data_IF_528272448250
#
_entry.id   IF_528272448250
#
_cell.length_a   1.000
_cell.length_b   1.000
_cell.length_c   1.000
_cell.angle_alpha   90.00
_cell.angle_beta   90.00
_cell.angle_gamma   90.00
#
_symmetry.space_group_name_H-M   'P 1'
#
loop_
_entity.id
_entity.type
_entity.pdbx_description
1 polymer ?
#
# COMPACT_ATOMS: atom_id res chain seq x y z
N UNK A 1 -3.01 29.52 -14.01
CA UNK A 1 -1.51 29.02 -14.06
C UNK A 1 -1.37 30.25 -15.44
N UNK A 2 0.37 30.79 -15.60
CA UNK A 2 0.54 31.68 -16.42
C UNK A 2 0.68 30.86 -17.67
N UNK A 3 1.26 31.06 -18.64
CA UNK A 3 1.71 30.66 -20.07
C UNK A 3 2.88 29.74 -19.73
N UNK A 4 3.54 29.88 -18.55
CA UNK A 4 5.05 29.37 -18.12
C UNK A 4 4.73 28.10 -17.10
N UNK A 5 3.38 28.12 -16.75
CA UNK A 5 3.02 27.26 -15.38
C UNK A 5 3.45 27.53 -14.60
N UNK A 6 3.21 28.17 -14.11
CA UNK A 6 3.49 28.95 -12.75
C UNK A 6 1.83 28.97 -12.06
N UNK A 7 1.82 28.82 -10.95
CA UNK A 7 0.68 29.45 -10.10
C UNK A 7 0.82 30.52 -9.76
N UNK A 8 -0.49 31.02 -10.51
CA UNK A 8 -0.72 32.53 -10.76
C UNK A 8 -2.25 33.16 -9.58
N UNK A 9 -2.66 31.74 -8.87
CA UNK A 9 -3.60 32.32 -7.23
C UNK A 9 -3.70 30.87 -6.58
N UNK A 10 -3.90 30.85 -5.69
CA UNK A 10 -4.20 30.27 -4.88
C UNK A 10 -5.67 30.26 -3.92
N UNK A 11 -6.34 29.29 -3.97
CA UNK A 11 -7.73 29.59 -3.35
C UNK A 11 -7.70 28.17 -2.31
N UNK A 12 -8.05 28.32 -1.02
CA UNK A 12 -8.65 27.26 -0.16
C UNK A 12 -10.08 27.06 -0.51
N UNK A 13 -10.03 25.50 -0.59
CA UNK A 13 -11.43 25.00 -0.60
C UNK A 13 -12.25 24.45 0.44
N UNK A 14 -11.19 23.74 1.74
CA UNK A 14 -11.18 22.80 2.49
C UNK A 14 -10.70 23.42 3.25
N UNK A 15 -10.79 23.99 4.75
CA UNK A 15 -10.20 24.44 5.78
C UNK A 15 -10.34 23.49 6.91
N UNK A 16 -9.16 22.16 6.61
CA UNK A 16 -9.35 21.39 7.75
C UNK A 16 -7.77 20.89 8.28
N UNK A 17 -7.54 20.80 9.21
CA UNK A 17 -6.18 21.01 9.55
C UNK A 17 -5.62 19.32 9.98
N UNK A 18 -6.56 18.19 9.59
CA UNK A 18 -6.53 17.07 9.52
C UNK A 18 -6.58 16.11 8.22
N UNK A 19 -6.42 16.98 6.95
CA UNK A 19 -6.40 16.22 6.20
C UNK A 19 -5.27 16.30 5.49
N UNK A 20 -4.23 14.88 5.09
CA UNK A 20 -2.93 15.04 5.43
C UNK A 20 -2.12 14.67 3.68
N UNK A 21 -2.78 13.79 3.27
CA UNK A 21 -1.85 13.41 1.76
C UNK A 21 -3.44 13.00 0.56
N UNK A 22 -4.27 12.11 0.72
CA UNK A 22 -4.90 11.46 -0.18
C UNK A 22 -6.60 12.76 -0.87
N UNK A 23 -5.75 13.01 -1.97
CA UNK A 23 -6.96 13.79 -2.82
C UNK A 23 -7.02 12.75 -4.06
N UNK A 24 -8.25 13.24 -4.42
CA UNK A 24 -9.17 12.48 -5.44
C UNK A 24 -10.46 13.50 -6.12
N UNK A 25 -10.60 13.66 -7.73
CA UNK A 25 -11.46 14.10 -8.02
C UNK A 25 -12.55 12.89 -8.91
N UNK A 26 -14.01 12.86 -8.60
CA UNK A 26 -14.52 12.35 -9.85
C UNK A 26 -14.20 12.44 -11.21
N UNK A 27 -14.73 11.30 -11.61
CA UNK A 27 -14.49 11.31 -13.38
C UNK A 27 -14.77 12.76 -13.74
N UNK A 28 -15.90 12.77 -13.55
CA UNK A 28 -17.13 13.84 -14.70
C UNK A 28 -16.69 15.21 -13.52
N UNK A 29 -15.82 15.28 -12.53
CA UNK A 29 -14.94 16.39 -12.86
C UNK A 29 -16.28 17.06 -11.21
N UNK A 30 -17.48 16.34 -10.48
CA UNK A 30 -18.21 17.55 -9.75
C UNK A 30 -18.24 16.29 -8.28
N UNK A 31 -16.74 15.66 -8.18
CA UNK A 31 -17.04 15.50 -6.61
C UNK A 31 -15.35 15.22 -6.26
N UNK A 32 -15.61 16.49 -5.23
CA UNK A 32 -14.00 16.13 -4.69
C UNK A 32 -13.61 15.34 -3.62
N UNK A 33 -12.72 14.46 -3.14
CA UNK A 33 -13.15 13.80 -2.20
C UNK A 33 -11.22 13.82 -1.80
N UNK A 34 -11.33 13.45 -0.22
CA UNK A 34 -10.01 14.00 0.52
C UNK A 34 -10.19 12.87 1.56
N UNK A 35 -8.65 12.75 2.35
CA UNK A 35 -9.09 12.11 3.62
C UNK A 35 -8.14 12.64 4.86
N UNK A 36 -7.86 11.98 5.85
CA UNK A 36 -7.42 11.96 6.70
C UNK A 36 -6.83 10.74 7.14
N UNK A 37 -6.39 10.59 8.23
CA UNK A 37 -5.55 9.36 8.77
C UNK A 37 -6.49 8.21 8.73
N UNK A 38 -8.03 8.76 9.14
CA UNK A 38 -9.07 7.61 9.54
C UNK A 38 -10.21 7.75 8.83
N UNK A 39 -10.45 8.95 7.90
CA UNK A 39 -11.53 8.78 7.05
C UNK A 39 -11.40 9.38 5.69
N UNK A 40 -12.61 8.74 4.58
CA UNK A 40 -12.50 9.67 3.44
C UNK A 40 -13.70 10.37 3.45
N UNK A 41 -13.56 11.65 3.35
CA UNK A 41 -14.68 12.50 2.70
C UNK A 41 -15.16 12.51 1.73
N UNK A 42 -16.27 13.86 1.33
CA UNK A 42 -16.07 13.58 -0.08
C UNK A 42 -16.81 14.86 -0.11
N UNK A 43 -17.42 15.74 -0.98
CA UNK A 43 -17.69 17.25 -1.47
C UNK A 43 -18.39 17.30 -2.53
N UNK A 44 -19.55 17.78 -3.13
CA UNK A 44 -20.18 18.65 -4.52
C UNK A 44 -18.73 19.43 -4.64
N UNK A 45 -18.39 19.16 -5.82
CA UNK A 45 -17.35 20.39 -6.08
C UNK A 45 -18.17 21.05 -7.18
N UNK A 46 -17.65 22.33 -7.61
CA UNK A 46 -17.90 23.14 -8.84
C UNK A 46 -17.18 24.30 -9.17
N UNK A 47 -16.26 23.54 -10.66
CA UNK A 47 -14.50 24.09 -10.50
C UNK A 47 -14.87 25.30 -11.53
N UNK A 48 -15.89 25.80 -11.88
CA UNK A 48 -16.33 27.10 -12.57
C UNK A 48 -16.15 28.43 -11.16
N UNK A 49 -16.83 27.89 -10.35
CA UNK A 49 -16.56 28.81 -8.82
C UNK A 49 -15.20 28.45 -8.06
N UNK A 50 -14.49 27.21 -8.30
CA UNK A 50 -13.85 27.25 -7.22
C UNK A 50 -14.46 26.43 -5.92
N UNK A 51 -15.66 26.22 -5.84
CA UNK A 51 -15.84 26.00 -4.14
C UNK A 51 -16.59 24.48 -4.40
N UNK A 52 -16.52 23.83 -3.55
CA UNK A 52 -17.41 23.05 -2.19
C UNK A 52 -18.42 23.01 -1.57
N UNK A 53 -19.49 22.25 -1.73
CA UNK A 53 -21.07 21.80 -1.19
C UNK A 53 -20.46 21.57 0.45
N UNK A 54 -21.57 20.54 0.35
CA UNK A 54 -21.78 20.15 2.41
C UNK A 54 -20.64 18.73 1.79
N UNK A 55 -20.16 18.75 3.39
CA UNK A 55 -19.42 17.46 3.40
C UNK A 55 -20.18 16.13 3.41
N UNK A 56 -19.52 14.88 3.04
CA UNK A 56 -20.49 13.76 2.71
C UNK A 56 -19.08 12.73 3.84
N UNK A 57 -19.30 11.47 4.35
CA UNK A 57 -18.87 10.70 4.74
C UNK A 57 -18.71 8.96 3.39
N UNK A 58 -17.40 9.04 3.12
CA UNK A 58 -17.52 7.83 2.10
C UNK A 58 -16.92 6.42 3.06
N UNK A 59 -15.41 6.38 3.65
CA UNK A 59 -14.74 5.32 4.46
C UNK A 59 -15.00 5.94 5.48
N UNK A 60 -14.98 5.19 6.22
CA UNK A 60 -14.44 5.31 8.35
C UNK A 60 -13.62 4.00 8.59
N UNK A 61 -13.43 4.63 9.71
CA UNK A 61 -12.71 3.06 10.45
C UNK A 61 -11.39 2.96 10.12
N UNK A 62 -10.44 3.80 9.46
CA UNK A 62 -8.93 3.34 9.19
C UNK A 62 -8.44 3.81 10.70
N UNK A 63 -7.52 2.78 11.02
CA UNK A 63 -6.47 3.04 11.82
C UNK A 63 -5.92 4.05 12.41
N UNK A 64 -5.84 4.43 14.07
CA UNK A 64 -5.97 5.77 14.13
C UNK A 64 -4.97 5.95 15.14
N UNK A 65 -3.47 5.57 14.34
CA UNK A 65 -2.31 5.36 14.55
C UNK A 65 -1.18 5.11 14.11
N UNK A 66 0.02 5.20 14.75
CA UNK A 66 1.32 4.66 14.45
C UNK A 66 2.02 5.42 13.31
N UNK A 67 3.06 4.87 12.42
CA UNK A 67 3.82 5.89 11.49
C UNK A 67 3.65 5.90 9.95
N UNK A 68 2.49 5.34 9.58
CA UNK A 68 1.78 5.67 8.38
C UNK A 68 0.65 6.06 8.12
N UNK A 69 0.27 7.33 8.07
CA UNK A 69 -1.27 8.25 8.31
C UNK A 69 -1.82 8.39 6.78
N UNK A 70 -0.82 8.44 5.77
CA UNK A 70 -1.82 8.56 4.41
C UNK A 70 -2.40 7.70 4.59
N UNK A 71 -3.89 8.37 3.64
CA UNK A 71 -4.52 7.24 3.19
C UNK A 71 -4.77 7.70 1.61
N UNK A 72 -3.64 7.43 0.36
CA UNK A 72 -4.05 7.43 -0.88
C UNK A 72 -5.00 7.25 -1.38
N UNK A 73 -5.68 8.19 -2.21
CA UNK A 73 -7.26 7.92 -2.89
C UNK A 73 -6.96 8.06 -4.91
N UNK A 74 -7.44 7.29 -5.07
CA UNK A 74 -7.35 7.34 -6.50
C UNK A 74 -8.85 6.41 -7.11
N UNK A 75 -9.44 7.12 -8.07
CA UNK A 75 -10.61 6.72 -8.99
C UNK A 75 -10.16 5.81 -10.22
N UNK A 76 -10.85 5.06 -10.15
CA UNK A 76 -10.66 3.69 -11.59
C UNK A 76 -11.30 4.74 -12.71
N UNK A 77 -10.49 5.04 -13.53
CA UNK A 77 -10.75 5.78 -14.75
C UNK A 77 -11.71 5.07 -15.86
N UNK A 78 -11.53 3.85 -15.37
CA UNK A 78 -12.58 2.82 -16.17
C UNK A 78 -13.22 2.13 -15.50
N UNK A 79 -13.53 2.55 -14.44
CA UNK A 79 -15.07 2.10 -13.74
C UNK A 79 -15.00 3.40 -12.65
N UNK A 80 -15.20 4.63 -13.49
CA UNK A 80 -15.10 5.89 -12.17
C UNK A 80 -15.97 5.64 -10.33
N UNK A 81 -16.70 4.49 -10.42
CA UNK A 81 -17.61 4.24 -9.09
C UNK A 81 -16.49 3.19 -8.42
N UNK A 82 -15.35 2.76 -8.73
CA UNK A 82 -14.61 1.85 -7.82
C UNK A 82 -13.24 3.29 -7.37
N UNK A 83 -13.19 3.60 -5.96
CA UNK A 83 -12.57 4.12 -5.22
C UNK A 83 -11.47 3.12 -4.44
N UNK A 84 -9.94 3.51 -4.61
CA UNK A 84 -8.59 2.78 -4.22
C UNK A 84 -8.45 3.58 -3.46
N UNK A 85 -8.39 3.15 -1.93
CA UNK A 85 -8.04 3.42 -1.14
C UNK A 85 -6.03 2.67 -0.08
N UNK A 86 -5.18 3.36 -0.47
CA UNK A 86 -4.16 2.81 0.11
C UNK A 86 -4.08 3.25 1.71
N UNK A 87 -3.30 2.09 2.79
CA UNK A 87 -3.23 2.27 4.16
C UNK A 87 -2.07 1.71 4.22
N UNK A 88 -1.07 1.94 5.06
CA UNK A 88 0.04 1.62 5.00
C UNK A 88 0.12 1.26 6.48
N UNK A 89 1.10 0.43 7.25
CA UNK A 89 1.86 -0.40 8.22
C UNK A 89 1.52 0.82 9.45
N UNK A 90 1.25 0.27 10.56
CA UNK A 90 1.04 0.92 11.86
C UNK A 90 2.77 1.44 12.78
N UNK A 91 3.62 0.39 12.05
CA UNK A 91 5.12 1.00 12.41
C UNK A 91 5.87 0.51 11.34
N UNK A 92 7.39 0.11 11.58
CA UNK A 92 7.97 -0.34 10.70
C UNK A 92 7.77 -1.62 10.09
N UNK A 93 7.76 -2.60 11.31
CA UNK A 93 7.35 -3.94 11.21
C UNK A 93 6.61 -4.09 12.08
N UNK A 94 5.17 -4.27 11.30
CA UNK A 94 3.45 -4.70 11.91
C UNK A 94 3.41 -6.12 11.57
N UNK A 95 3.77 -6.92 12.78
CA UNK A 95 3.32 -7.92 12.86
C UNK A 95 2.35 -9.02 11.95
N UNK A 96 1.11 -7.76 12.57
CA UNK A 96 -0.67 -8.20 12.45
C UNK A 96 -0.95 -7.89 11.07
N UNK A 97 -0.28 -7.23 10.44
CA UNK A 97 -0.40 -6.56 8.89
C UNK A 97 -0.25 -8.14 8.08
N UNK A 98 0.56 -8.84 8.63
CA UNK A 98 0.17 -9.96 7.88
C UNK A 98 -0.61 -10.84 7.44
N UNK A 99 -1.89 -10.33 8.53
CA UNK A 99 -3.41 -10.58 8.74
C UNK A 99 -4.14 -9.53 7.85
N UNK A 100 -4.44 -9.71 6.44
CA UNK A 100 -5.34 -9.30 5.36
C UNK A 100 -6.47 -8.62 6.47
N UNK A 101 -7.08 -9.46 7.26
CA UNK A 101 -8.38 -9.08 8.25
C UNK A 101 -7.87 -7.37 9.27
N UNK A 102 -6.57 -7.32 9.79
CA UNK A 102 -6.46 -6.33 10.05
C UNK A 102 -6.72 -5.38 9.26
N UNK A 103 -6.46 -5.33 8.16
CA UNK A 103 -6.33 -3.87 7.42
C UNK A 103 -5.47 -2.68 7.57
N UNK A 104 -4.44 -3.06 7.35
CA UNK A 104 -2.92 -2.35 7.32
C UNK A 104 -2.29 -3.22 6.39
N UNK A 105 -1.34 -2.41 6.11
CA UNK A 105 -0.46 -2.75 5.21
C UNK A 105 -1.04 -3.32 3.60
N UNK A 106 -2.45 -2.71 3.29
CA UNK A 106 -3.28 -3.08 2.20
C UNK A 106 -3.75 -2.20 1.52
N UNK A 107 -4.40 -2.74 0.51
CA UNK A 107 -4.94 -1.51 -0.94
C UNK A 107 -6.03 -1.87 -0.70
N UNK A 108 -7.63 -1.53 -0.73
CA UNK A 108 -8.63 -1.64 -1.02
C UNK A 108 -9.41 -0.48 -1.69
N UNK A 109 -10.88 -1.88 -2.46
CA UNK A 109 -11.44 -0.93 -3.26
C UNK A 109 -12.78 -0.61 -2.54
N UNK A 110 -13.63 0.34 -3.06
CA UNK A 110 -15.31 0.56 -2.27
C UNK A 110 -16.02 1.26 -3.80
N UNK A 111 -16.53 0.52 -4.07
CA UNK A 111 -17.92 1.22 -4.87
C UNK A 111 -18.61 2.02 -4.39
N UNK A 112 -18.14 3.39 -4.75
CA UNK A 112 -19.62 4.32 -4.32
C UNK A 112 -20.50 4.90 -4.93
N UNK A 113 -21.30 4.35 -5.55
CA UNK A 113 -22.77 3.59 -5.98
C UNK A 113 -23.18 3.00 -4.95
N UNK A 114 -22.65 2.06 -4.13
CA UNK A 114 -23.25 1.21 -2.98
C UNK A 114 -22.56 1.60 -1.92
N UNK A 115 -22.22 2.96 -1.25
CA UNK A 115 -22.08 3.75 -0.36
C UNK A 115 -23.27 3.66 0.55
N UNK A 116 -23.39 3.12 2.19
CA UNK A 116 -24.68 3.37 2.66
C UNK A 116 -24.04 5.04 3.53
N UNK A 117 -25.40 5.35 3.61
CA UNK A 117 -25.43 6.71 4.04
C UNK A 117 -23.96 7.14 5.43
N UNK A 118 -23.83 6.28 6.08
CA UNK A 118 -22.95 6.30 6.92
C UNK A 118 -21.54 6.34 6.27
N UNK A 119 -20.90 6.02 5.01
CA UNK A 119 -19.97 5.34 4.57
C UNK A 119 -19.87 4.02 4.67
N UNK A 120 -18.86 3.42 4.12
CA UNK A 120 -18.17 2.60 4.66
C UNK A 120 -17.48 2.46 5.72
N UNK A 121 -17.30 0.73 6.30
CA UNK A 121 -16.55 0.54 6.82
C UNK A 121 -15.19 0.23 6.43
N UNK A 122 -13.86 0.99 7.04
CA UNK A 122 -12.62 0.28 6.27
C UNK A 122 -11.99 -1.35 6.70
N UNK A 123 -12.37 -1.56 7.30
CA UNK A 123 -12.31 -3.08 7.85
C UNK A 123 -12.74 -4.11 7.49
N UNK A 124 -14.14 -3.96 7.60
CA UNK A 124 -15.26 -5.09 7.57
C UNK A 124 -15.94 -5.17 6.36
N UNK A 125 -15.59 -3.70 5.40
CA UNK A 125 -16.18 -3.69 4.11
C UNK A 125 -15.11 -3.36 3.21
N UNK A 126 -15.42 -2.92 1.41
CA UNK A 126 -14.80 -3.03 0.50
C UNK A 126 -14.14 -4.34 0.19
N UNK A 127 -13.76 -4.35 -0.90
CA UNK A 127 -12.10 -5.50 -0.98
C UNK A 127 -11.39 -5.43 -1.27
N UNK A 128 -10.32 -6.33 -0.87
CA UNK A 128 -8.74 -5.93 -1.74
C UNK A 128 -8.20 -5.72 -2.74
N UNK A 129 -7.03 -5.00 -2.97
CA UNK A 129 -6.50 -4.76 -3.81
C UNK A 129 -5.13 -5.58 -4.24
N UNK A 130 -4.62 -5.89 -3.00
CA UNK A 130 -3.59 -6.55 -2.84
C UNK A 130 -3.07 -6.20 -1.34
N UNK A 131 -2.23 -7.61 -0.39
CA UNK A 131 -1.76 -6.56 1.22
C UNK A 131 -0.63 -7.01 1.68
N UNK A 132 -0.19 -7.03 2.79
CA UNK A 132 1.30 -6.77 2.85
C UNK A 132 2.13 -6.20 1.59
N UNK A 133 1.70 -5.10 1.79
CA UNK A 133 2.23 -3.94 1.42
C UNK A 133 2.52 -2.42 2.55
N UNK A 134 3.36 -3.14 2.96
CA UNK A 134 4.45 -1.63 3.98
C UNK A 134 3.65 -0.44 4.22
N UNK A 135 3.42 0.22 2.85
CA UNK A 135 3.26 1.74 2.47
C UNK A 135 3.08 2.24 1.24
N UNK A 136 2.33 1.96 0.56
CA UNK A 136 1.92 2.18 -1.33
C UNK A 136 1.33 3.77 -0.84
N UNK A 137 2.32 4.36 -0.69
CA UNK A 137 1.61 6.00 -1.25
C UNK A 137 1.17 5.81 -2.28
N UNK A 138 2.10 5.90 -3.24
CA UNK A 138 1.96 5.41 -5.04
C UNK A 138 1.57 4.99 -5.39
N UNK A 139 0.24 5.35 -5.95
CA UNK A 139 -1.05 4.28 -6.69
C UNK A 139 -1.49 4.90 -7.93
N UNK A 140 -1.35 3.99 -9.12
CA UNK A 140 -1.59 4.75 -10.79
C UNK A 140 -2.58 3.68 -11.23
N UNK A 141 -3.18 3.96 -12.34
CA UNK A 141 -3.65 3.04 -13.31
C UNK A 141 -2.39 3.22 -14.44
N UNK A 142 -2.40 2.02 -15.30
CA UNK A 142 -2.04 2.27 -16.21
C UNK A 142 -2.70 1.70 -17.37
N UNK A 143 -2.64 2.04 -19.12
CA UNK A 143 -3.41 2.43 -19.99
C UNK A 143 -4.15 1.03 -20.22
N UNK A 144 -3.66 -0.38 -19.39
CA UNK A 144 -4.56 -1.09 -19.41
C UNK A 144 -5.38 -1.30 -18.93
N UNK A 145 -5.80 -0.41 -17.98
CA UNK A 145 -6.97 -0.02 -16.38
C UNK A 145 -5.99 -1.07 -15.16
N UNK A 146 -4.99 -0.96 -15.52
CA UNK A 146 -4.30 -2.38 -14.61
C UNK A 146 -3.51 -1.79 -13.27
N UNK A 147 -4.10 -1.57 -11.96
CA UNK A 147 -3.00 -0.98 -11.08
C UNK A 147 -1.91 -1.34 -10.37
N UNK A 148 -1.13 0.02 -10.67
CA UNK A 148 -0.27 -0.21 -9.91
C UNK A 148 0.72 0.44 -8.64
N UNK A 149 1.28 0.05 -7.74
CA UNK A 149 2.12 0.76 -6.26
C UNK A 149 3.05 0.76 -6.33
N UNK A 150 3.58 1.72 -5.68
CA UNK A 150 4.91 2.18 -5.47
C UNK A 150 5.35 2.01 -3.93
N UNK A 151 6.24 1.50 -3.41
CA UNK A 151 6.19 0.56 -1.98
C UNK A 151 7.72 1.41 -1.27
N UNK A 152 7.12 2.21 -0.22
CA UNK A 152 7.88 2.22 0.74
C UNK A 152 8.60 1.26 2.09
N UNK A 153 9.58 0.29 1.22
CA UNK A 153 9.87 -0.64 2.03
C UNK A 153 10.17 -0.24 3.47
N UNK A 154 10.84 -1.68 4.19
CA UNK A 154 10.97 -1.13 5.75
C UNK A 154 12.51 -0.62 6.11
N UNK A 155 12.54 -0.48 6.91
CA UNK A 155 13.50 0.38 7.78
C UNK A 155 14.65 -0.91 8.60
N UNK A 156 16.58 0.11 8.79
CA UNK A 156 17.14 -0.81 9.56
C UNK A 156 17.07 -2.08 9.73
N UNK A 157 17.53 -2.57 8.71
CA UNK A 157 17.82 -4.13 7.84
C UNK A 157 19.07 -4.63 8.40
N UNK A 158 18.95 -6.04 9.09
CA UNK A 158 20.47 -6.30 9.58
C UNK A 158 19.78 -7.87 8.33
N UNK A 159 21.20 -8.45 8.30
CA UNK A 159 21.17 -9.98 7.76
C UNK A 159 22.12 -10.68 9.25
N UNK A 160 21.86 -11.78 9.35
CA UNK A 160 21.87 -12.22 10.88
C UNK A 160 22.98 -13.78 9.87
N UNK A 161 23.69 -14.07 9.41
CA UNK A 161 24.77 -15.56 9.64
C UNK A 161 25.69 -16.00 10.12
N UNK A 162 25.20 -16.83 10.53
CA UNK A 162 26.00 -18.10 12.10
C UNK A 162 26.08 -17.29 12.55
N UNK A 163 25.34 -16.53 13.25
CA UNK A 163 25.17 -16.00 14.42
C UNK A 163 25.38 -13.99 14.47
N UNK A 164 26.36 -13.98 13.66
CA UNK A 164 26.69 -12.52 13.26
C UNK A 164 25.86 -11.82 12.88
N UNK A 165 25.58 -10.74 13.02
CA UNK A 165 24.53 -9.57 12.45
C UNK A 165 25.44 -8.56 11.66
N UNK A 166 25.12 -8.44 10.54
CA UNK A 166 26.03 -7.24 8.98
C UNK A 166 24.68 -6.49 9.15
N UNK A 167 24.42 -5.07 9.42
CA UNK A 167 23.78 -4.08 8.69
C UNK A 167 23.84 -3.99 7.49
N UNK A 168 22.65 -4.29 6.84
CA UNK A 168 22.77 -3.90 5.06
C UNK A 168 21.72 -3.30 4.86
N UNK A 169 21.40 -2.14 5.17
CA UNK A 169 20.15 -0.69 5.82
C UNK A 169 19.98 0.16 4.40
N UNK A 170 21.32 0.57 4.09
CA UNK A 170 22.05 1.77 2.63
C UNK A 170 21.73 1.16 1.86
N UNK A 171 21.77 0.22 1.56
CA UNK A 171 21.50 -0.15 -0.19
C UNK A 171 20.68 -2.03 -0.07
N UNK A 172 19.47 -2.21 1.25
CA UNK A 172 18.44 -3.15 0.92
C UNK A 172 17.25 -2.61 2.42
N UNK A 173 16.25 -3.10 2.00
CA UNK A 173 15.71 -3.74 1.08
C UNK A 173 15.45 -2.68 -0.23
N UNK A 174 15.09 -3.52 -1.26
CA UNK A 174 14.69 -2.51 -2.28
C UNK A 174 13.52 -2.25 -2.41
N UNK A 175 12.93 -0.64 -2.37
CA UNK A 175 12.15 -0.01 -3.01
C UNK A 175 11.35 -0.49 -4.01
N UNK A 176 10.14 -1.25 -3.97
CA UNK A 176 9.09 -2.68 -5.59
C UNK A 176 8.02 -1.52 -5.88
N UNK A 177 8.14 -2.03 -6.88
CA UNK A 177 7.02 -1.31 -8.13
C UNK A 177 5.89 -2.72 -7.89
N UNK A 178 4.68 -3.03 -7.69
CA UNK A 178 3.92 -3.62 -7.14
C UNK A 178 2.84 -3.89 -8.43
N UNK A 179 2.57 -5.05 -8.76
CA UNK A 179 1.24 -4.79 -10.08
C UNK A 179 0.36 -5.62 -8.83
N UNK A 180 -0.85 -5.00 -9.05
CA UNK A 180 -1.72 -5.24 -8.38
C UNK A 180 -2.93 -5.14 -8.96
N UNK A 181 -3.60 -5.14 -9.89
CA UNK A 181 -4.09 -5.94 -11.24
C UNK A 181 -5.26 -5.04 -11.31
N UNK A 182 -6.39 -5.90 -12.16
CA UNK A 182 -7.39 -5.28 -12.32
C UNK A 182 -8.64 -5.13 -11.51
N UNK A 183 -8.45 -3.53 -10.47
CA UNK A 183 -9.28 -3.47 -9.58
C UNK A 183 -11.15 -3.82 -9.38
N UNK A 184 -11.64 -4.06 -10.74
CA UNK A 184 -12.90 -4.56 -10.84
C UNK A 184 -13.09 -6.21 -10.46
N UNK A 185 -11.98 -6.52 -9.70
CA UNK A 185 -12.18 -7.91 -8.85
C UNK A 185 -11.24 -7.89 -7.80
N UNK A 186 -11.58 -8.64 -6.66
CA UNK A 186 -11.03 -8.62 -5.64
C UNK A 186 -9.54 -9.27 -5.88
N UNK A 187 -8.99 -9.04 -5.37
CA UNK A 187 -7.29 -9.57 -4.87
C UNK A 187 -6.79 -9.86 -3.62
N UNK A 188 -7.01 -10.49 -3.23
CA UNK A 188 -5.78 -11.29 -1.94
C UNK A 188 -4.52 -11.81 -2.11
N UNK A 189 -4.25 -11.42 -2.62
CA UNK A 189 -2.32 -11.81 -2.88
C UNK A 189 -1.57 -11.12 -1.95
N UNK A 190 -0.70 -12.04 -1.53
CA UNK A 190 0.27 -11.30 -0.81
C UNK A 190 1.36 -10.35 -0.92
N UNK A 191 2.18 -9.45 -1.10
CA UNK A 191 3.09 -8.96 -1.45
C UNK A 191 4.45 -9.11 -0.66
N UNK A 192 4.11 -9.87 0.67
CA UNK A 192 5.52 -10.28 1.57
C UNK A 192 5.80 -9.67 2.41
N UNK A 193 5.20 -7.78 2.84
CA UNK A 193 5.21 -7.50 4.11
C UNK A 193 4.35 -8.18 5.25
N UNK A 194 4.78 -8.75 6.01
CA UNK A 194 6.31 -8.15 7.15
C UNK A 194 7.13 -9.19 7.04
N UNK A 195 7.01 -9.77 6.45
CA UNK A 195 8.49 -11.14 6.83
C UNK A 195 9.01 -11.22 5.64
N UNK A 196 8.58 -10.79 4.27
CA UNK A 196 9.25 -10.82 2.94
C UNK A 196 9.45 -9.16 2.29
N UNK A 197 10.68 -9.56 1.77
CA UNK A 197 11.59 -7.77 1.37
C UNK A 197 12.38 -8.00 0.20
N UNK A 198 12.57 -7.69 -0.95
CA UNK A 198 13.25 -7.56 -1.79
C UNK A 198 14.35 -7.18 -1.96
N UNK A 199 15.77 -7.99 -1.98
CA UNK A 199 17.06 -7.61 -2.51
C UNK A 199 17.19 -6.60 -3.31
N UNK A 200 17.53 -6.35 -3.07
CA UNK A 200 18.50 -4.69 -4.19
C UNK A 200 19.89 -4.67 -4.20
N UNK A 201 21.00 -5.05 -2.95
CA UNK A 201 22.31 -5.02 -3.28
C UNK A 201 22.36 -6.90 -2.70
N UNK A 202 22.71 -7.70 -3.90
CA UNK A 202 22.91 -8.95 -3.87
C UNK A 202 23.82 -9.64 -2.95
N UNK A 203 25.32 -8.61 -2.97
CA UNK A 203 26.37 -8.81 -2.29
C UNK A 203 26.15 -9.01 -1.08
N UNK A 204 25.48 -8.53 -0.21
CA UNK A 204 24.80 -8.75 1.08
C UNK A 204 24.57 -9.49 1.61
N UNK A 205 24.48 -10.30 1.21
CA UNK A 205 23.82 -12.00 1.20
C UNK A 205 24.64 -13.06 0.95
N UNK A 206 25.48 -12.93 2.48
CA UNK A 206 26.79 -14.37 1.97
C UNK A 206 26.14 -15.28 2.05
N UNK A 207 25.01 -16.05 3.18
CA UNK A 207 24.40 -16.95 2.80
C UNK A 207 23.79 -17.82 1.85
N UNK A 208 23.29 -16.91 0.95
CA UNK A 208 22.76 -18.11 0.01
C UNK A 208 22.89 -16.82 -1.05
N UNK A 209 23.33 -17.31 -2.47
CA UNK A 209 23.04 -16.86 -3.69
C UNK A 209 21.81 -16.07 -3.94
N UNK A 210 22.31 -14.62 -4.11
CA UNK A 210 20.68 -13.41 -4.64
C UNK A 210 21.16 -12.87 -6.05
N UNK A 211 20.08 -13.02 -6.39
CA UNK A 211 19.48 -11.44 -7.39
C UNK A 211 18.88 -10.26 -7.13
N UNK A 212 18.90 -8.88 -7.78
CA UNK A 212 17.96 -8.45 -7.57
C UNK A 212 16.73 -8.54 -7.69
N UNK A 213 15.78 -8.33 -6.75
CA UNK A 213 14.01 -8.34 -6.46
C UNK A 213 14.00 -10.01 -6.24
N UNK A 214 15.33 -10.91 -5.67
CA UNK A 214 14.60 -12.13 -5.07
C UNK A 214 14.31 -11.62 -3.82
N UNK A 215 13.44 -12.10 -3.11
CA UNK A 215 13.10 -11.97 -2.05
C UNK A 215 14.06 -12.81 -0.53
N UNK A 216 14.53 -11.83 0.22
CA UNK A 216 14.95 -12.03 1.59
C UNK A 216 13.77 -12.31 3.00
N UNK A 217 13.44 -13.46 3.69
CA UNK A 217 12.98 -12.86 5.31
C UNK A 217 13.87 -12.19 6.16
N UNK A 218 13.06 -11.39 6.88
CA UNK A 218 13.83 -11.01 8.22
C UNK A 218 13.44 -12.41 9.49
N UNK A 219 14.82 -12.58 9.04
CA UNK A 219 14.89 -13.50 10.72
C UNK A 219 14.53 -12.51 11.85
N UNK A 220 13.51 -13.04 12.28
CA UNK A 220 13.70 -12.44 14.01
C UNK A 220 14.57 -13.26 14.71
N UNK A 221 15.17 -12.41 15.52
CA UNK A 221 16.41 -12.83 16.39
C UNK A 221 15.78 -13.78 17.46
N UNK A 222 14.46 -14.37 17.92
CA UNK A 222 13.60 -15.46 18.71
C UNK A 222 13.41 -16.29 17.71
N UNK A 223 13.32 -16.61 16.30
CA UNK A 223 13.36 -17.80 15.25
C UNK A 223 14.18 -18.92 15.41
N UNK A 224 15.36 -19.08 15.77
CA UNK A 224 16.50 -19.97 15.55
C UNK A 224 15.86 -21.22 16.72
N UNK A 225 14.26 -21.47 16.77
CA UNK A 225 14.32 -22.35 17.57
C UNK A 225 13.29 -23.76 16.12
N UNK A 226 12.77 -23.21 15.61
CA UNK A 226 12.27 -24.04 14.97
C UNK A 226 12.35 -24.56 13.34
N UNK A 227 13.94 -24.34 13.20
CA UNK A 227 14.92 -24.80 11.52
C UNK A 227 15.00 -26.15 11.31
N UNK A 228 14.86 -26.90 12.44
CA UNK A 228 15.24 -28.33 12.52
C UNK A 228 14.18 -29.32 12.03
N UNK A 229 12.94 -28.81 10.96
CA UNK A 229 12.14 -30.06 10.52
C UNK A 229 11.68 -29.46 9.23
N UNK A 230 12.40 -29.33 8.19
CA UNK A 230 12.40 -29.30 6.25
C UNK A 230 13.47 -29.33 5.61
N UNK A 231 13.69 -30.60 5.37
CA UNK A 231 15.15 -30.88 4.44
C UNK A 231 14.52 -31.22 2.88
N UNK A 232 14.70 -30.88 2.07
CA UNK A 232 14.85 -31.70 0.50
C UNK A 232 13.45 -31.44 -0.17
N UNK A 233 13.09 -30.61 -1.07
CA UNK A 233 13.14 -31.29 -2.22
C UNK A 233 13.36 -29.99 -3.42
N UNK A 234 13.92 -30.41 -4.62
CA UNK A 234 14.59 -29.52 -6.23
C UNK A 234 13.34 -29.62 -7.00
N UNK A 235 13.20 -28.95 -8.04
CA UNK A 235 13.56 -28.94 -9.57
C UNK A 235 13.28 -27.55 -10.25
N UNK A 236 13.27 -27.18 -11.37
CA UNK A 236 13.84 -26.24 -11.94
C UNK A 236 12.17 -25.68 -12.70
N UNK A 237 11.92 -24.51 -12.53
CA UNK A 237 11.70 -23.67 -13.58
C UNK A 237 11.40 -22.04 -13.66
N UNK A 238 11.72 -21.12 -14.48
CA UNK A 238 12.37 -19.96 -14.00
C UNK A 238 11.04 -19.24 -14.34
N UNK A 239 10.94 -18.26 -13.39
CA UNK A 239 9.53 -16.78 -13.59
C UNK A 239 9.17 -16.95 -12.49
N UNK A 240 9.14 -15.88 -11.88
CA UNK A 240 9.10 -15.87 -10.14
C UNK A 240 9.18 -16.91 -9.21
N UNK A 241 10.14 -16.97 -8.81
CA UNK A 241 10.79 -17.88 -7.80
C UNK A 241 10.36 -17.70 -6.22
N UNK A 242 9.35 -17.92 -5.55
CA UNK A 242 8.73 -17.78 -4.59
C UNK A 242 9.50 -18.83 -3.61
N UNK A 243 10.55 -19.04 -3.77
CA UNK A 243 11.14 -20.41 -3.04
C UNK A 243 11.36 -20.49 -1.32
N UNK A 244 11.28 -18.97 -0.69
CA UNK A 244 12.01 -18.90 0.47
C UNK A 244 11.01 -17.99 1.43
N UNK A 245 9.74 -17.84 0.45
CA UNK A 245 8.93 -16.80 1.51
C UNK A 245 7.68 -17.41 0.89
N UNK A 246 6.97 -18.43 1.99
CA UNK A 246 5.83 -19.23 2.42
C UNK A 246 4.89 -18.30 2.99
N UNK A 247 3.83 -18.22 2.80
CA UNK A 247 3.07 -17.71 3.66
C UNK A 247 2.96 -18.20 5.06
N UNK A 248 3.11 -16.85 5.58
CA UNK A 248 2.26 -17.74 7.23
C UNK A 248 0.69 -17.97 7.28
N UNK A 249 0.51 -19.18 6.94
CA UNK A 249 -1.12 -19.12 7.48
C UNK A 249 -1.25 -19.01 8.99
#
# INVERSE_FOLDING_TARGET
>A
MTAEGCISATKTLVAANNLNHGIALSIDGKTLYASTSTTVYSWPYTASSQTVGTRGTVVTGMYNGGSHTSRTLLIAPHQPNLLVVSHGSNANFDTAAGNKATARAIVKVFDLSKAPSAGYNYVSQGYNAGYGLRNEVGIVFDGNNMLWGVENSGDDFKRTVNGQSKDIHIDNPAEKLNYLGDVTKPNDQWYGYPTCFAVWKPSDFTDSAKQVGDHFQRKNVYDQRHLNQWGALGVRKAISRTSSCGKIE
#
